data_IF_006360427917
#
_entry.id   IF_006360427917
#
_cell.length_a   1.000
_cell.length_b   1.000
_cell.length_c   1.000
_cell.angle_alpha   90.00
_cell.angle_beta   90.00
_cell.angle_gamma   90.00
#
_symmetry.space_group_name_H-M   'P 1'
#
loop_
_entity.id
_entity.type
_entity.pdbx_description
1 polymer ?
#
# COMPACT_ATOMS: atom_id res chain seq x y z
N UNK A 1 8.98 -0.96 -1.46
CA UNK A 1 9.16 -1.97 -0.65
C UNK A 1 8.01 -2.17 0.41
N UNK A 2 8.30 -3.63 0.45
CA UNK A 2 6.55 -3.79 1.71
C UNK A 2 6.82 -4.65 2.96
N UNK A 3 7.16 -4.73 3.59
CA UNK A 3 7.69 -5.37 4.59
C UNK A 3 6.51 -5.75 5.90
N UNK A 4 6.10 -6.86 5.72
CA UNK A 4 5.01 -7.62 6.70
C UNK A 4 5.50 -7.72 8.15
N UNK A 5 4.91 -7.32 9.30
CA UNK A 5 4.92 -7.76 10.80
C UNK A 5 4.12 -8.46 11.49
N UNK A 6 4.29 -10.08 12.13
CA UNK A 6 2.94 -10.20 12.78
C UNK A 6 1.93 -10.81 11.95
N UNK A 7 1.87 -10.24 10.39
CA UNK A 7 0.08 -10.06 9.77
C UNK A 7 0.49 -11.15 8.56
N UNK A 8 1.17 -11.36 7.74
CA UNK A 8 1.91 -12.33 6.92
C UNK A 8 2.87 -12.88 6.54
N UNK A 9 3.09 -14.63 6.33
CA UNK A 9 4.52 -14.73 5.90
C UNK A 9 4.72 -14.69 4.33
N UNK A 10 5.51 -14.22 3.97
CA UNK A 10 6.03 -14.09 2.71
C UNK A 10 5.81 -14.91 1.77
N UNK A 11 6.26 -16.44 1.91
CA UNK A 11 6.89 -17.39 1.20
C UNK A 11 5.37 -18.07 1.04
N UNK A 12 4.41 -17.59 1.92
CA UNK A 12 3.02 -18.37 1.34
C UNK A 12 1.84 -17.83 0.93
N UNK A 13 2.10 -16.20 0.42
CA UNK A 13 1.80 -14.74 0.15
C UNK A 13 2.14 -14.34 -1.11
N UNK A 14 2.81 -14.88 -2.04
CA UNK A 14 3.93 -14.06 -3.39
C UNK A 14 2.49 -13.83 -3.55
N UNK A 15 1.21 -13.74 -4.06
CA UNK A 15 -0.34 -13.60 -4.97
C UNK A 15 -0.43 -12.46 -4.09
N UNK A 16 -0.61 -12.20 -2.99
CA UNK A 16 -1.01 -11.58 -2.23
C UNK A 16 -0.17 -10.06 -2.24
N UNK A 17 1.31 -10.54 -2.16
CA UNK A 17 2.26 -9.35 -1.89
C UNK A 17 2.46 -8.70 -3.52
N UNK A 18 2.25 -9.25 -4.39
CA UNK A 18 2.25 -8.68 -5.76
C UNK A 18 0.96 -7.97 -6.37
N UNK A 19 -0.42 -8.31 -5.57
CA UNK A 19 -1.05 -7.37 -5.41
C UNK A 19 -1.13 -6.42 -5.00
N UNK A 20 -0.74 -6.63 -3.74
CA UNK A 20 -0.12 -5.25 -2.78
C UNK A 20 0.11 -4.17 -3.76
N UNK A 21 1.60 -4.28 -4.09
CA UNK A 21 2.35 -3.84 -5.00
C UNK A 21 1.77 -3.34 -6.24
N UNK A 22 0.82 -3.73 -6.93
CA UNK A 22 0.02 -3.16 -7.90
C UNK A 22 -0.97 -2.25 -7.18
N UNK A 23 -1.57 -2.23 -6.30
CA UNK A 23 -2.17 -1.33 -5.27
C UNK A 23 -1.40 -0.20 -5.02
N UNK A 24 -0.57 -0.18 -3.81
CA UNK A 24 0.52 1.02 -4.05
C UNK A 24 0.46 1.53 -5.34
N UNK A 25 1.28 1.09 -6.33
CA UNK A 25 1.29 1.72 -7.81
C UNK A 25 0.49 2.68 -8.19
N UNK A 26 -0.93 1.67 -8.37
CA UNK A 26 -2.21 2.60 -9.04
C UNK A 26 -2.84 3.68 -8.22
N UNK A 27 -2.75 4.11 -6.75
CA UNK A 27 -2.62 4.73 -5.58
C UNK A 27 -1.93 5.52 -6.04
N UNK A 28 -0.28 5.75 -6.25
CA UNK A 28 0.74 6.42 -6.26
C UNK A 28 0.37 7.07 -7.57
N UNK A 29 -0.01 6.21 -8.43
CA UNK A 29 0.07 7.13 -10.01
C UNK A 29 -1.41 7.83 -9.95
N UNK A 30 -2.29 7.47 -9.09
CA UNK A 30 -3.41 8.91 -9.18
C UNK A 30 -3.31 9.96 -8.28
N UNK A 31 -2.54 10.22 -7.95
CA UNK A 31 -1.96 11.00 -7.20
C UNK A 31 -0.69 11.99 -7.72
N UNK A 32 -0.05 11.70 -8.63
CA UNK A 32 1.22 11.69 -9.15
C UNK A 32 0.74 12.29 -10.44
N UNK A 33 -0.43 11.76 -11.13
CA UNK A 33 -0.48 12.39 -12.57
C UNK A 33 -2.08 13.96 -11.76
N UNK A 34 -1.62 14.96 -10.77
CA UNK A 34 -1.97 15.31 -10.79
C UNK A 34 -0.75 16.97 -10.38
N UNK A 35 -0.99 17.67 -10.80
CA UNK A 35 -0.02 18.92 -10.85
C UNK A 35 0.70 19.09 -9.56
N UNK A 36 0.45 18.72 -8.28
CA UNK A 36 0.79 18.52 -7.19
C UNK A 36 1.30 17.66 -6.70
N UNK A 37 2.60 17.35 -5.87
CA UNK A 37 3.28 16.19 -5.19
C UNK A 37 2.96 16.38 -3.90
N UNK A 38 2.07 16.38 -3.51
CA UNK A 38 1.93 16.22 -2.13
C UNK A 38 2.39 14.98 -1.63
N UNK A 39 3.03 15.29 -0.65
CA UNK A 39 3.44 14.11 -0.06
C UNK A 39 2.61 13.12 0.93
N UNK A 40 1.96 14.16 1.65
CA UNK A 40 0.77 13.85 2.38
C UNK A 40 -0.66 13.44 1.82
N UNK A 41 -0.75 13.82 1.11
CA UNK A 41 -1.89 13.16 -0.01
C UNK A 41 -1.62 11.66 -0.46
N UNK A 42 -0.14 11.38 -1.09
CA UNK A 42 0.52 10.46 -1.65
C UNK A 42 0.60 9.17 -0.36
N UNK A 43 0.78 9.51 0.79
CA UNK A 43 1.13 8.51 1.90
C UNK A 43 -0.63 8.34 2.43
N UNK A 44 -1.82 9.26 2.31
CA UNK A 44 -2.66 8.89 2.70
C UNK A 44 -3.32 7.66 1.33
N UNK A 45 -3.24 8.17 0.29
CA UNK A 45 -3.63 7.45 -0.87
C UNK A 45 -3.54 5.87 -0.59
N UNK A 46 -1.79 5.81 -0.88
CA UNK A 46 -1.52 4.33 -0.29
C UNK A 46 -1.98 4.02 0.95
N UNK A 47 -2.21 4.35 2.05
CA UNK A 47 -2.67 3.93 3.47
C UNK A 47 -4.34 3.39 3.15
N UNK A 48 -4.85 4.00 2.39
CA UNK A 48 -6.35 3.84 2.58
C UNK A 48 -6.21 2.95 1.32
N UNK A 49 -5.67 2.72 0.41
CA UNK A 49 -6.13 1.81 -0.57
C UNK A 49 -5.33 0.19 -0.44
N UNK A 50 -4.30 0.14 0.60
CA UNK A 50 -3.47 -1.16 0.97
C UNK A 50 -4.87 -1.53 2.02
N UNK A 51 -5.06 -0.53 2.99
CA UNK A 51 -6.00 -1.21 4.10
C UNK A 51 -7.42 -1.57 3.37
N UNK A 52 -7.82 -1.02 2.71
CA UNK A 52 -9.18 -1.41 2.03
C UNK A 52 -8.93 -2.89 1.27
N UNK A 53 -7.78 -3.07 0.90
CA UNK A 53 -7.52 -4.24 -0.06
C UNK A 53 -7.34 -5.49 1.11
N UNK A 54 -6.34 -4.97 1.93
CA UNK A 54 -6.11 -6.49 3.00
C UNK A 54 -7.26 -6.31 3.82
N UNK A 55 -8.24 -5.45 4.46
CA UNK A 55 -9.58 -5.70 4.72
C UNK A 55 -10.65 -6.74 3.72
N UNK A 56 -10.96 -6.27 2.82
CA UNK A 56 -11.72 -7.26 1.74
C UNK A 56 -11.10 -8.33 1.18
N UNK A 57 -9.69 -9.07 1.52
CA UNK A 57 -9.45 -9.84 0.86
C UNK A 57 -9.07 -10.66 2.12
N UNK A 58 -8.68 -10.42 3.40
CA UNK A 58 -7.74 -11.38 4.33
C UNK A 58 -9.06 -11.29 5.82
N UNK A 59 -9.95 -10.13 5.64
CA UNK A 59 -10.99 -9.61 6.97
C UNK A 59 -10.22 -8.96 8.22
N UNK A 60 -8.76 -8.83 7.81
CA UNK A 60 -8.14 -7.94 8.43
C UNK A 60 -7.81 -6.99 8.22
N UNK A 61 -7.46 -6.32 9.35
CA UNK A 61 -7.38 -4.33 9.45
C UNK A 61 -5.98 -4.24 10.50
N UNK A 62 -4.56 -5.06 9.77
CA UNK A 62 -3.13 -4.26 10.37
C UNK A 62 -3.05 -2.85 10.07
N UNK A 63 -1.74 -2.67 10.92
CA UNK A 63 -1.31 -1.47 10.91
C UNK A 63 -0.33 -1.19 9.72
N UNK A 64 -0.95 -0.32 9.06
CA UNK A 64 -0.06 0.31 7.46
C UNK A 64 0.59 1.75 7.87
N UNK A 65 1.87 1.60 7.64
CA UNK A 65 2.60 3.14 7.72
C UNK A 65 3.80 2.66 6.52
N UNK A 66 3.11 3.95 5.54
CA UNK A 66 3.63 4.33 4.37
C UNK A 66 4.91 4.87 4.70
N UNK A 67 6.53 4.84 3.95
CA UNK A 67 7.40 5.66 4.19
C UNK A 67 7.77 6.13 2.54
N UNK A 68 8.46 8.06 2.51
CA UNK A 68 8.69 8.42 1.32
C UNK A 68 9.59 8.86 1.54
N UNK A 69 11.04 7.80 1.01
CA UNK A 69 12.26 8.56 1.38
C UNK A 69 12.86 8.89 0.70
N UNK A 70 12.70 8.87 -1.05
CA UNK A 70 13.12 10.00 -1.85
C UNK A 70 12.02 10.17 -3.19
N UNK A 71 11.38 11.10 -3.46
CA UNK A 71 10.54 11.39 -4.85
C UNK A 71 11.38 11.42 -6.14
#
# INVERSE_FOLDING_TARGET
EIITRGFIYVKESEELMNELKTVVMSAAEGVLGRRSRDIGELKGAIKSGVSNYLFKTTKRSPMVIPVITKL
#
